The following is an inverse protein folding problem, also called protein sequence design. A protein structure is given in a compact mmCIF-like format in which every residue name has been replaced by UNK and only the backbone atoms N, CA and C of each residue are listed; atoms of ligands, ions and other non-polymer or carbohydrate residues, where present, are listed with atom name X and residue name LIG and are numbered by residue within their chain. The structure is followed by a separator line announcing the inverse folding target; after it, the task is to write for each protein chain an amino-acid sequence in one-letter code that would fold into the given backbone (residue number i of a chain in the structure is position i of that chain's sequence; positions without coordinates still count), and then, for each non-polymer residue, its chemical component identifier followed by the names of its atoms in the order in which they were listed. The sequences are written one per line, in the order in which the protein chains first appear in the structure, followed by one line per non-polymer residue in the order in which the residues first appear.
data_IF_324743032522
#
_entry.id   IF_324743032522
#
_cell.length_a   1.000
_cell.length_b   1.000
_cell.length_c   1.000
_cell.angle_alpha   90.00
_cell.angle_beta   90.00
_cell.angle_gamma   90.00
#
_symmetry.space_group_name_H-M   'P 1'
#
loop_
_entity.id
_entity.type
_entity.pdbx_description
1 polymer ?
#
# COMPACT_ATOMS: atom_id res chain seq x y z
N UNK A 1 -23.53 -7.83 12.75
CA UNK A 1 -23.22 -8.85 12.27
C UNK A 1 -21.40 -9.17 12.96
N UNK A 2 -21.14 -10.56 12.94
CA UNK A 2 -19.29 -10.47 12.98
C UNK A 2 -18.62 -10.37 11.55
N UNK A 3 -17.59 -9.87 11.71
CA UNK A 3 -16.63 -9.08 10.36
C UNK A 3 -15.49 -10.09 10.26
N UNK A 4 -15.42 -10.22 9.60
CA UNK A 4 -14.17 -11.17 9.14
C UNK A 4 -12.82 -10.87 9.92
N UNK A 5 -11.55 -11.15 10.76
CA UNK A 5 -10.87 -10.66 11.24
C UNK A 5 -9.69 -10.09 10.00
N UNK A 6 -9.39 -9.24 10.45
CA UNK A 6 -8.37 -8.09 9.92
C UNK A 6 -7.04 -8.87 9.65
N UNK A 7 -6.71 -9.52 8.75
CA UNK A 7 -4.85 -9.96 8.27
C UNK A 7 -4.34 -8.95 9.01
N UNK A 8 -3.45 -9.23 9.59
CA UNK A 8 -2.49 -8.69 10.54
C UNK A 8 -1.55 -9.28 10.77
N UNK A 9 -0.73 -9.61 9.67
CA UNK A 9 0.43 -10.19 9.87
C UNK A 9 1.85 -9.76 10.00
N UNK A 10 2.89 -10.07 10.56
CA UNK A 10 4.22 -8.82 10.40
C UNK A 10 5.35 -8.78 9.27
N UNK A 11 5.45 -7.66 9.04
CA UNK A 11 6.10 -7.27 7.46
C UNK A 11 4.60 -6.72 6.71
N UNK A 12 3.46 -6.88 7.02
CA UNK A 12 2.51 -6.63 5.82
C UNK A 12 2.13 -4.98 5.99
N UNK A 13 1.98 -4.28 5.01
CA UNK A 13 1.65 -2.99 4.55
C UNK A 13 0.32 -3.01 4.46
N UNK A 14 -0.08 -1.49 4.91
CA UNK A 14 -1.56 -1.45 5.17
C UNK A 14 -1.81 -0.51 4.65
N UNK A 15 -2.39 -0.21 3.94
CA UNK A 15 -3.16 1.08 3.48
C UNK A 15 -3.89 1.69 3.90
N UNK A 16 -4.53 2.57 5.09
CA UNK A 16 -4.98 3.15 6.18
C UNK A 16 -5.72 4.50 5.21
N UNK A 17 -7.32 4.64 5.58
CA UNK A 17 -8.19 5.48 5.14
C UNK A 17 -9.16 6.21 6.53
N UNK A 18 -8.87 6.80 7.08
CA UNK A 18 -10.10 7.35 8.04
C UNK A 18 -10.54 8.50 7.52
N UNK A 19 -12.20 9.10 7.68
CA UNK A 19 -13.00 9.79 7.33
C UNK A 19 -13.72 10.38 8.27
N UNK A 20 -13.99 11.90 8.50
CA UNK A 20 -14.66 12.68 9.40
C UNK A 20 -15.84 11.75 8.64
N UNK A 21 -17.21 12.11 10.08
CA UNK A 21 -18.40 11.46 9.83
C UNK A 21 -19.52 12.72 8.95
N UNK A 22 -20.53 12.30 7.84
CA UNK A 22 -20.82 13.21 7.15
C UNK A 22 -19.65 13.69 6.11
N UNK A 23 -18.23 13.42 5.72
CA UNK A 23 -17.41 14.18 5.17
C UNK A 23 -17.03 15.55 5.62
N UNK A 24 -17.30 15.64 6.90
CA UNK A 24 -16.83 16.71 7.71
C UNK A 24 -15.21 16.85 8.09
N UNK A 25 -14.66 18.18 8.40
CA UNK A 25 -13.78 18.23 8.98
C UNK A 25 -13.03 17.42 10.37
N UNK A 26 -12.20 17.49 10.36
CA UNK A 26 -11.19 16.24 11.31
C UNK A 26 -10.04 17.12 11.76
N UNK A 27 -9.89 17.71 10.94
CA UNK A 27 -8.90 19.18 11.83
C UNK A 27 -9.71 20.63 11.31
N UNK A 28 -9.70 21.18 11.75
CA UNK A 28 -10.21 23.13 11.98
C UNK A 28 -9.54 23.61 11.36
N UNK A 29 -7.64 23.41 12.32
CA UNK A 29 -6.70 24.49 12.08
C UNK A 29 -5.29 23.47 12.05
N UNK A 30 -4.78 24.08 11.67
CA UNK A 30 -3.02 23.44 11.32
C UNK A 30 -2.35 22.85 12.22
N UNK A 31 -3.28 23.74 13.53
CA UNK A 31 -2.59 23.39 14.80
C UNK A 31 -3.17 21.68 15.22
N UNK A 32 -4.68 21.50 14.78
CA UNK A 32 -4.82 20.50 15.16
C UNK A 32 -4.24 19.10 14.40
N UNK A 33 -3.59 19.46 12.96
CA UNK A 33 -2.82 18.70 12.41
C UNK A 33 -1.44 18.15 12.67
N UNK A 34 -1.33 19.34 13.41
CA UNK A 34 0.04 19.42 13.95
C UNK A 34 0.14 18.47 15.21
N UNK A 35 -0.64 18.17 15.95
CA UNK A 35 -1.15 17.98 17.25
C UNK A 35 -1.25 15.99 16.87
N UNK A 36 -1.94 16.02 16.07
CA UNK A 36 -2.16 14.81 15.29
C UNK A 36 -0.83 14.18 15.02
N UNK A 37 -0.19 14.59 14.32
CA UNK A 37 1.07 14.10 13.45
C UNK A 37 2.02 13.86 14.81
N UNK A 38 2.47 14.82 15.54
CA UNK A 38 3.02 14.14 16.90
C UNK A 38 2.72 13.15 17.35
N UNK A 39 1.01 12.89 17.88
CA UNK A 39 0.37 11.97 18.69
C UNK A 39 0.91 10.91 17.74
N UNK A 40 1.24 10.37 16.04
CA UNK A 40 1.27 9.46 15.48
C UNK A 40 2.82 9.22 15.47
N UNK A 41 3.76 10.51 15.53
CA UNK A 41 4.79 9.98 16.24
C UNK A 41 5.25 9.20 16.97
N UNK A 42 4.71 9.45 18.39
CA UNK A 42 4.91 8.66 19.56
C UNK A 42 4.32 7.89 19.36
N UNK A 43 3.06 7.33 18.94
CA UNK A 43 2.70 6.59 19.08
C UNK A 43 3.59 5.21 18.00
N UNK A 44 4.03 6.46 17.21
CA UNK A 44 4.85 4.50 15.86
C UNK A 44 5.79 3.80 16.59
N UNK A 45 5.99 5.15 17.49
CA UNK A 45 7.38 4.23 18.49
C UNK A 45 6.86 3.81 19.66
N UNK A 46 6.04 4.16 20.03
CA UNK A 46 5.77 3.25 21.14
C UNK A 46 5.24 1.54 20.48
N UNK A 47 4.53 1.50 19.68
CA UNK A 47 3.85 0.36 19.06
C UNK A 47 5.35 -0.14 18.67
N UNK A 48 5.95 0.64 17.76
CA UNK A 48 6.96 -0.25 16.68
C UNK A 48 6.43 -0.39 15.68
N UNK A 49 5.65 0.56 15.52
CA UNK A 49 4.68 0.54 14.06
C UNK A 49 4.93 1.85 12.66
N UNK A 50 6.24 1.32 12.28
CA UNK A 50 6.84 2.01 11.28
C UNK A 50 5.68 2.73 9.80
N UNK A 51 5.77 4.20 10.38
CA UNK A 51 4.83 4.63 8.83
C UNK A 51 5.57 5.44 7.98
N UNK A 52 5.21 4.51 6.48
CA UNK A 52 6.09 4.96 5.61
C UNK A 52 5.55 5.63 4.98
N UNK A 53 4.36 6.11 5.12
CA UNK A 53 4.21 7.58 4.05
C UNK A 53 2.15 7.77 4.79
N UNK A 54 2.18 9.26 4.54
CA UNK A 54 0.63 9.95 5.15
C UNK A 54 0.88 10.78 4.28
N UNK A 55 -0.54 11.16 4.22
CA UNK A 55 -1.43 12.87 4.17
C UNK A 55 -2.50 12.82 4.71
N UNK A 56 -2.96 14.10 5.35
CA UNK A 56 -3.58 14.37 6.37
C UNK A 56 -4.32 15.58 5.27
N UNK A 57 -5.66 15.50 5.30
CA UNK A 57 -6.32 16.17 4.72
C UNK A 57 -7.43 16.71 5.86
N UNK A 58 -8.28 18.04 5.49
CA UNK A 58 -8.59 18.41 5.99
C UNK A 58 -10.43 17.60 7.38
N UNK A 59 -10.78 16.81 6.10
CA UNK A 59 -11.55 15.71 6.29
C UNK A 59 -11.47 14.21 6.63
N UNK A 60 -10.30 13.90 5.92
CA UNK A 60 -9.87 12.44 6.09
C UNK A 60 -7.84 12.31 5.99
N UNK A 61 -7.86 11.26 6.47
CA UNK A 61 -6.20 10.35 6.32
C UNK A 61 -6.49 9.62 5.78
N UNK A 62 -4.88 9.86 4.79
CA UNK A 62 -4.01 8.02 4.10
C UNK A 62 -3.12 8.39 5.09
N UNK A 63 -2.82 6.87 5.50
CA UNK A 63 -1.62 6.31 5.64
C UNK A 63 -0.72 4.96 5.26
N UNK A 64 0.18 5.03 4.69
CA UNK A 64 0.93 3.32 4.88
C UNK A 64 1.64 3.22 6.06
N UNK A 65 1.10 2.08 6.76
CA UNK A 65 1.59 1.32 8.20
C UNK A 65 2.41 0.24 8.09
N UNK A 66 3.45 -0.12 8.33
CA UNK A 66 4.05 -1.77 8.31
C UNK A 66 3.67 -2.36 9.40
N UNK A 67 2.98 -3.43 9.67
CA UNK A 67 3.32 -3.60 11.04
C UNK A 67 4.56 -4.62 11.49
N UNK A 68 4.45 -4.23 12.51
CA UNK A 68 5.65 -4.09 13.23
C UNK A 68 5.58 -4.78 14.33
N UNK A 69 5.77 -4.36 15.86
CA UNK A 69 5.19 -5.25 16.97
C UNK A 69 4.09 -5.48 17.85
N UNK A 70 3.56 -4.51 17.57
CA UNK A 70 2.06 -4.17 18.07
C UNK A 70 1.34 -4.40 16.43
N UNK A 71 -0.05 -4.94 16.89
CA UNK A 71 -0.84 -5.00 15.94
C UNK A 71 -1.52 -3.44 15.47
N UNK A 72 -1.60 -3.25 13.83
CA UNK A 72 -1.57 -1.43 13.28
C UNK A 72 -3.25 -1.44 13.82
N UNK A 73 -4.21 -2.52 14.18
CA UNK A 73 -5.18 -2.01 14.99
C UNK A 73 -4.91 -1.21 16.31
N UNK A 74 -3.92 -1.57 17.23
CA UNK A 74 -3.22 -1.41 18.26
C UNK A 74 -3.34 0.21 18.08
N UNK A 75 -2.42 0.23 16.98
CA UNK A 75 -1.81 1.41 16.90
C UNK A 75 -2.96 2.61 16.19
N UNK A 76 -3.60 2.07 15.56
CA UNK A 76 -4.88 3.05 14.76
C UNK A 76 -5.93 3.45 16.17
N UNK A 77 -6.27 2.25 16.67
CA UNK A 77 -7.07 2.11 18.05
C UNK A 77 -6.95 3.94 18.98
N UNK A 78 -5.75 3.91 19.73
CA UNK A 78 -4.86 4.88 20.15
C UNK A 78 -4.93 6.04 19.45
N UNK A 79 -4.47 5.90 18.45
CA UNK A 79 -4.38 7.38 17.61
C UNK A 79 -5.92 7.90 17.32
N UNK A 80 -6.58 7.14 16.42
CA UNK A 80 -8.30 7.70 15.98
C UNK A 80 -8.66 8.23 17.59
N UNK A 81 -9.05 7.04 18.60
CA UNK A 81 -9.90 7.65 19.96
C UNK A 81 -9.19 9.17 20.43
N UNK A 82 -7.81 8.65 20.82
CA UNK A 82 -7.32 10.10 21.41
C UNK A 82 -7.25 11.29 20.56
N UNK A 83 -7.45 11.07 19.26
CA UNK A 83 -7.68 12.71 18.23
C UNK A 83 -9.66 12.47 18.32
N UNK A 84 -10.23 12.19 18.33
CA UNK A 84 -11.56 11.78 18.50
C UNK A 84 -11.88 12.94 19.87
N UNK A 85 -11.26 12.17 21.07
CA UNK A 85 -11.24 12.85 22.24
C UNK A 85 -11.23 14.36 22.29
N UNK A 86 -9.66 14.68 21.91
CA UNK A 86 -9.38 15.67 22.05
C UNK A 86 -10.38 17.04 21.28
N UNK A 87 -10.93 16.54 19.71
CA UNK A 87 -11.66 17.06 18.78
C UNK A 87 -12.73 17.48 19.78
N UNK A 88 -13.07 16.42 20.26
CA UNK A 88 -14.95 16.89 20.87
C UNK A 88 -14.37 17.62 22.06
N UNK A 89 -13.44 17.60 22.50
CA UNK A 89 -13.01 18.49 24.00
C UNK A 89 -13.04 19.71 23.04
N UNK A 90 -12.12 19.99 22.39
CA UNK A 90 -11.82 21.37 21.71
C UNK A 90 -12.46 22.37 21.24
N UNK A 91 -13.69 21.65 20.43
CA UNK A 91 -14.56 21.89 19.95
C UNK A 91 -16.04 21.98 20.30
N UNK A 92 -16.06 21.52 21.96
CA UNK A 92 -17.02 21.55 22.78
C UNK A 92 -17.94 20.48 21.69
N UNK A 93 -17.99 19.26 21.77
CA UNK A 93 -18.68 18.39 20.30
C UNK A 93 -19.04 16.85 21.37
N UNK A 94 -20.45 16.45 20.71
CA UNK A 94 -20.47 15.04 21.00
C UNK A 94 -20.55 14.16 20.32
N UNK A 95 -20.12 12.53 20.56
CA UNK A 95 -20.66 11.89 19.38
C UNK A 95 -19.27 11.61 18.99
N UNK A 96 -19.85 11.06 17.47
CA UNK A 96 -18.43 10.10 16.78
C UNK A 96 -17.94 11.39 16.00
N UNK A 97 -16.25 11.60 15.67
CA UNK A 97 -15.73 12.11 15.02
C UNK A 97 -15.39 11.46 13.69
N UNK A 98 -15.29 10.21 13.50
CA UNK A 98 -14.73 9.39 12.16
C UNK A 98 -16.23 8.54 11.71
N UNK A 99 -16.28 8.78 10.50
CA UNK A 99 -17.58 7.81 9.89
C UNK A 99 -17.74 6.36 10.35
N UNK A 100 -16.75 5.29 10.46
CA UNK A 100 -16.47 3.93 10.55
C UNK A 100 -15.15 3.45 10.83
N UNK A 101 -15.03 2.60 11.21
CA UNK A 101 -13.87 1.81 11.24
C UNK A 101 -12.53 2.18 10.37
N UNK A 102 -11.74 2.66 10.61
CA UNK A 102 -10.85 2.58 9.43
C UNK A 102 -10.94 1.12 8.33
N UNK A 103 -10.27 2.15 7.31
CA UNK A 103 -10.18 0.49 6.62
C UNK A 103 -8.73 0.38 6.28
N UNK A 104 -8.19 -1.02 6.24
CA UNK A 104 -6.99 -1.11 6.00
C UNK A 104 -6.74 -2.04 4.51
N UNK A 105 -6.00 -1.70 3.65
CA UNK A 105 -6.08 -2.93 2.56
C UNK A 105 -4.40 -3.19 2.76
N UNK A 106 -4.47 -4.78 2.47
CA UNK A 106 -3.02 -5.32 2.18
C UNK A 106 -2.45 -4.91 1.36
N UNK A 107 -1.12 -4.89 1.28
CA UNK A 107 -0.75 -4.73 -0.24
C UNK A 107 0.88 -5.39 -0.17
N UNK A 108 1.12 -6.25 -0.93
CA UNK A 108 1.80 -7.86 -1.15
C UNK A 108 3.12 -7.38 -1.95
N UNK A 109 3.42 -6.21 -2.60
CA UNK A 109 4.40 -6.20 -3.43
C UNK A 109 5.61 -4.91 -3.14
N UNK A 110 6.74 -5.03 -3.76
CA UNK A 110 7.15 -3.70 -3.81
C UNK A 110 7.15 -2.69 -4.85
N UNK A 111 6.85 -3.29 -5.74
CA UNK A 111 5.94 -2.64 -7.64
C UNK A 111 4.70 -1.35 -6.68
N UNK A 112 4.02 -2.05 -6.27
CA UNK A 112 2.99 -1.66 -5.19
C UNK A 112 2.71 -0.25 -4.57
N UNK A 113 3.67 -0.48 -3.71
CA UNK A 113 4.40 -0.02 -2.48
C UNK A 113 5.14 1.68 -3.20
N UNK A 114 5.68 1.81 -4.11
CA UNK A 114 6.19 3.09 -4.69
C UNK A 114 4.90 3.86 -5.23
N UNK A 115 3.96 2.66 -6.25
CA UNK A 115 2.76 3.57 -6.66
C UNK A 115 1.86 4.51 -5.64
N UNK A 116 1.46 3.44 -4.27
CA UNK A 116 0.56 3.91 -3.24
C UNK A 116 1.13 5.14 -2.48
N UNK A 117 2.66 5.34 -2.01
CA UNK A 117 3.32 6.01 -1.31
C UNK A 117 3.22 7.10 -2.23
N UNK A 118 3.46 7.50 -3.70
CA UNK A 118 2.72 8.41 -4.36
C UNK A 118 1.56 9.15 -4.41
N UNK A 119 0.83 7.92 -4.30
CA UNK A 119 -0.81 8.38 -4.38
C UNK A 119 -0.95 8.84 -3.22
N UNK A 120 -0.69 7.85 -2.02
CA UNK A 120 -0.99 8.84 -0.57
C UNK A 120 -0.61 10.26 -1.02
N UNK A 121 0.87 10.31 -1.35
CA UNK A 121 1.14 12.00 -1.09
C UNK A 121 0.37 12.35 -2.49
N UNK A 122 0.12 12.38 -3.50
CA UNK A 122 -0.96 13.59 -4.19
C UNK A 122 -2.29 13.72 -3.81
N UNK A 123 -2.80 13.32 -2.63
CA UNK A 123 -4.04 13.59 -2.34
C UNK A 123 -4.36 15.12 -1.85
N UNK A 124 -3.44 15.59 -1.68
CA UNK A 124 -3.67 17.12 -0.91
C UNK A 124 -3.89 17.96 -2.31
N UNK A 125 -2.92 17.49 -3.36
CA UNK A 125 -2.63 18.00 -4.85
C UNK A 125 -4.62 17.69 -5.60
N UNK A 126 -4.65 17.07 -5.32
CA UNK A 126 -6.35 16.05 -5.96
C UNK A 126 -7.22 16.20 -5.45
N UNK A 127 -6.95 16.47 -3.91
CA UNK A 127 -7.80 17.49 -2.90
C UNK A 127 -8.04 18.66 -3.04
N UNK A 128 -7.59 19.71 -3.79
CA UNK A 128 -7.60 21.00 -4.02
C UNK A 128 -7.09 21.38 -2.68
N UNK A 129 -6.55 20.30 -1.61
CA UNK A 129 -5.55 21.59 -0.75
C UNK A 129 -4.34 22.35 -0.90
N UNK A 130 -3.57 21.43 -1.73
CA UNK A 130 -2.51 22.43 -2.17
C UNK A 130 -2.68 22.58 -3.79
N UNK A 131 -1.86 23.68 -4.63
CA UNK A 131 -2.10 23.37 -6.22
C UNK A 131 -1.34 22.68 -7.44
N UNK A 132 0.02 22.63 -6.55
CA UNK A 132 1.44 22.33 -7.02
C UNK A 132 2.24 21.16 -5.83
N UNK A 133 3.22 20.36 -7.16
CA UNK A 133 4.19 19.68 -6.03
C UNK A 133 4.68 20.48 -5.22
N UNK A 134 5.19 21.68 -5.76
CA UNK A 134 6.55 22.99 -5.21
C UNK A 134 5.44 23.21 -3.74
N UNK A 135 3.77 23.34 -3.66
CA UNK A 135 3.35 23.64 -2.56
C UNK A 135 3.14 22.59 -2.06
N UNK A 136 3.29 21.35 -2.43
CA UNK A 136 3.45 19.51 -1.54
C UNK A 136 4.32 19.61 -1.10
N UNK A 137 5.97 20.10 -1.23
CA UNK A 137 6.42 20.43 -1.04
C UNK A 137 7.17 20.32 0.86
N UNK A 138 6.02 22.14 0.79
CA UNK A 138 5.76 22.70 1.94
C UNK A 138 4.83 22.23 2.51
N UNK A 139 3.59 21.51 2.09
CA UNK A 139 2.87 20.77 3.09
C UNK A 139 2.94 20.13 3.78
N UNK A 140 3.81 20.39 5.25
CA UNK A 140 3.84 19.94 6.73
C UNK A 140 3.24 18.35 6.94
N UNK A 141 2.27 18.13 6.12
CA UNK A 141 1.19 17.25 6.73
C UNK A 141 1.01 15.90 5.58
N UNK A 142 1.69 16.15 4.72
CA UNK A 142 2.16 14.83 3.83
C UNK A 142 3.40 14.40 4.14
N UNK A 143 3.95 13.24 3.57
CA UNK A 143 5.29 12.82 3.87
C UNK A 143 6.37 13.14 2.49
N UNK A 144 5.60 13.88 1.55
CA UNK A 144 6.53 14.27 0.13
C UNK A 144 7.81 15.02 0.73
N UNK A 145 7.49 16.10 1.39
CA UNK A 145 8.62 16.94 1.51
C UNK A 145 9.06 16.12 2.57
N UNK A 146 9.27 14.88 3.31
CA UNK A 146 9.94 14.42 4.28
C UNK A 146 10.98 13.70 3.20
N UNK A 147 10.22 12.72 1.98
CA UNK A 147 10.75 11.78 1.36
C UNK A 147 12.05 12.70 0.31
N UNK A 148 11.84 13.92 -0.06
CA UNK A 148 12.42 14.73 -0.71
C UNK A 148 13.63 15.19 0.00
N UNK A 149 13.78 15.49 1.28
CA UNK A 149 14.82 15.89 2.45
C UNK A 149 14.42 16.82 3.01
N UNK A 150 13.61 17.91 2.38
CA UNK A 150 13.60 19.02 2.93
C UNK A 150 12.90 19.37 4.11
N UNK A 151 12.49 18.47 4.85
CA UNK A 151 12.48 18.04 6.26
C UNK A 151 12.80 16.50 6.69
N UNK A 152 12.56 16.41 7.96
CA UNK A 152 13.18 15.37 8.84
C UNK A 152 11.72 15.02 9.77
N UNK A 153 11.24 14.01 9.63
CA UNK A 153 10.70 13.33 10.92
C UNK A 153 11.23 11.61 11.73
N UNK A 154 12.06 11.61 12.47
CA UNK A 154 12.86 10.84 12.80
C UNK A 154 11.68 9.03 12.93
N UNK A 155 10.72 9.13 12.86
CA UNK A 155 9.90 8.06 13.22
C UNK A 155 9.31 7.90 11.76
N UNK A 156 9.21 8.50 11.14
CA UNK A 156 9.17 8.22 9.27
C UNK A 156 10.17 7.30 8.77
N UNK A 157 9.63 6.45 8.48
CA UNK A 157 10.58 5.25 7.93
C UNK A 157 10.29 5.83 6.06
N UNK A 158 11.23 6.58 5.85
CA UNK A 158 11.68 7.24 4.54
C UNK A 158 12.71 6.34 4.09
N UNK A 159 13.60 5.54 4.98
CA UNK A 159 14.77 4.58 4.27
C UNK A 159 14.11 3.69 3.94
N UNK A 160 13.11 2.81 4.44
CA UNK A 160 12.78 1.93 3.53
C UNK A 160 11.75 2.14 2.42
N UNK A 161 11.34 3.22 2.35
CA UNK A 161 10.63 3.50 1.16
C UNK A 161 11.82 3.97 0.02
N UNK A 162 12.13 4.87 0.14
CA UNK A 162 13.40 5.42 -0.65
C UNK A 162 14.35 4.24 -1.40
N UNK A 163 14.74 3.27 -0.44
CA UNK A 163 15.60 2.12 -0.66
C UNK A 163 14.82 1.33 -1.87
N UNK A 164 13.53 1.20 -2.36
CA UNK A 164 12.78 0.88 -3.42
C UNK A 164 12.96 1.67 -4.37
N UNK A 165 13.00 2.61 -4.69
CA UNK A 165 13.40 3.80 -5.64
C UNK A 165 15.17 3.38 -6.46
N UNK A 166 16.06 3.79 -5.54
CA UNK A 166 17.24 3.01 -5.81
C UNK A 166 18.05 2.97 -4.55
N UNK A 167 19.53 2.26 -5.17
CA UNK A 167 20.07 1.75 -3.68
C UNK A 167 20.99 3.13 -2.97
N UNK A 168 21.24 4.08 -3.59
CA UNK A 168 21.89 5.68 -3.13
C UNK A 168 20.86 6.59 -2.82
N UNK A 169 20.95 6.79 -1.72
CA UNK A 169 19.51 7.74 -1.15
C UNK A 169 19.64 9.59 -2.27
N UNK A 170 20.46 9.50 -2.55
CA UNK A 170 20.55 10.70 -3.96
C UNK A 170 19.76 10.35 -4.55
N UNK A 171 20.28 9.11 -5.44
CA UNK A 171 19.53 9.06 -6.89
C UNK A 171 18.06 8.29 -6.16
N UNK A 172 17.94 7.82 -5.29
CA UNK A 172 16.40 7.21 -4.91
C UNK A 172 15.31 8.70 -4.68
N UNK A 173 15.34 9.67 -4.13
CA UNK A 173 15.25 11.06 -4.13
C UNK A 173 14.74 11.98 -5.41
N UNK A 174 15.79 11.39 -6.51
CA UNK A 174 15.73 11.84 -7.74
C UNK A 174 14.69 10.89 -8.62
N UNK A 175 14.80 9.51 -8.37
CA UNK A 175 13.91 9.04 -8.99
C UNK A 175 12.33 8.57 -8.42
N UNK A 176 12.06 9.25 -6.90
CA UNK A 176 11.23 9.38 -6.21
C UNK A 176 10.46 10.69 -7.18
N UNK A 177 11.27 12.07 -6.93
CA UNK A 177 10.92 13.02 -7.80
C UNK A 177 9.88 13.06 -8.88
N UNK A 178 11.22 12.43 -9.86
CA UNK A 178 10.45 11.90 -11.16
C UNK A 178 9.39 11.00 -11.34
N UNK A 179 9.12 10.44 -10.31
CA UNK A 179 8.14 9.18 -10.16
C UNK A 179 6.60 9.71 -9.96
N UNK A 180 6.42 10.74 -8.99
CA UNK A 180 5.66 11.82 -8.79
C UNK A 180 4.99 12.79 -9.55
N UNK A 181 6.05 13.72 -9.94
CA UNK A 181 6.00 14.18 -11.80
C UNK A 181 5.19 13.33 -12.47
N UNK A 182 5.68 12.64 -13.01
CA UNK A 182 5.42 11.51 -14.14
C UNK A 182 3.69 11.28 -13.70
N UNK A 183 3.22 10.65 -12.68
CA UNK A 183 2.23 10.47 -11.45
C UNK A 183 1.07 11.76 -11.96
N UNK A 184 2.05 13.02 -11.71
CA UNK A 184 0.73 14.29 -11.88
C UNK A 184 0.66 14.67 -12.90
N UNK A 185 1.35 14.48 -14.01
CA UNK A 185 0.80 14.59 -15.29
C UNK A 185 -0.02 13.74 -15.87
N UNK A 186 0.03 12.39 -15.67
CA UNK A 186 -0.99 11.61 -15.91
C UNK A 186 -1.95 11.87 -15.44
N UNK A 187 -2.42 12.41 -14.41
CA UNK A 187 -4.01 12.72 -13.14
C UNK A 187 -4.69 13.40 -14.14
N UNK A 188 -4.23 14.17 -15.59
CA UNK A 188 -5.13 14.18 -16.32
C UNK A 188 -5.87 13.98 -17.10
N UNK A 189 -5.35 12.40 -17.05
CA UNK A 189 -6.22 11.60 -17.76
C UNK A 189 -7.04 10.78 -17.28
N UNK A 190 -7.08 10.65 -15.96
CA UNK A 190 -8.19 10.13 -15.19
C UNK A 190 -9.31 10.55 -14.92
N UNK A 191 -9.48 11.70 -15.47
CA UNK A 191 -11.06 12.09 -14.64
C UNK A 191 -10.62 11.89 -13.19
N UNK A 192 -10.75 11.91 -12.48
CA UNK A 192 -10.50 12.39 -10.99
C UNK A 192 -10.02 13.57 -10.15
N UNK A 193 -10.26 14.89 -10.78
CA UNK A 193 -10.77 15.89 -10.25
C UNK A 193 -11.68 15.71 -9.55
N UNK A 194 -11.57 15.78 -8.05
CA UNK A 194 -12.33 15.39 -6.46
C UNK A 194 -13.92 15.85 -6.57
N UNK A 195 -14.20 15.80 -7.85
CA UNK A 195 -15.93 15.65 -8.02
C UNK A 195 -16.47 14.57 -9.43
N UNK A 196 -15.70 14.23 -9.90
CA UNK A 196 -15.79 13.40 -11.43
C UNK A 196 -16.52 12.15 -11.57
N UNK A 197 -16.96 11.82 -10.21
CA UNK A 197 -18.38 10.42 -10.81
C UNK A 197 -19.70 11.77 -11.03
N UNK A 198 -19.73 12.90 -11.11
CA UNK A 198 -20.75 12.83 -11.58
C UNK A 198 -21.35 13.51 -12.80
N UNK A 199 -20.32 12.99 -13.70
CA UNK A 199 -20.05 12.89 -15.14
C UNK A 199 -20.44 11.00 -15.65
N UNK A 200 -20.19 10.69 -15.20
CA UNK A 200 -20.19 8.89 -15.91
C UNK A 200 -21.94 8.72 -14.97
N UNK A 201 -22.69 9.08 -15.03
CA UNK A 201 -24.18 8.96 -14.20
C UNK A 201 -25.04 9.00 -15.78
N UNK A 202 -24.17 9.56 -16.41
CA UNK A 202 -25.51 9.53 -17.95
C UNK A 202 -24.80 8.31 -19.07
N UNK A 203 -24.98 7.58 -19.00
CA UNK A 203 -24.52 5.99 -19.94
C UNK A 203 -24.37 4.73 -19.68
N UNK A 204 -25.77 4.06 -19.55
CA UNK A 204 -25.30 2.52 -19.96
C UNK A 204 -25.23 1.80 -19.10
N UNK A 205 -25.71 0.86 -18.56
CA UNK A 205 -25.96 -0.54 -18.91
C UNK A 205 -25.72 -1.53 -17.74
N UNK A 206 -26.64 -1.78 -17.06
CA UNK A 206 -26.62 -3.08 -15.93
C UNK A 206 -25.43 -3.34 -15.61
N UNK A 207 -25.11 -3.84 -14.47
CA UNK A 207 -24.88 -5.05 -13.09
C UNK A 207 -24.66 -4.21 -12.17
N UNK A 208 -25.72 -4.97 -11.47
CA UNK A 208 -26.13 -4.79 -9.86
C UNK A 208 -24.54 -5.64 -9.28
N UNK A 209 -24.04 -5.21 -8.88
CA UNK A 209 -22.67 -5.34 -7.58
C UNK A 209 -23.04 -4.38 -6.29
N UNK A 210 -24.09 -4.75 -5.78
CA UNK A 210 -24.34 -3.68 -4.33
C UNK A 210 -22.87 -3.79 -3.76
N UNK A 211 -21.75 -2.69 -4.23
CA UNK A 211 -20.54 -2.26 -3.65
C UNK A 211 -21.14 -1.19 -2.79
N UNK A 212 -20.65 -0.83 -1.48
CA UNK A 212 -20.93 -0.25 -0.69
C UNK A 212 -20.86 1.24 -1.06
N UNK A 213 -21.79 2.47 -1.05
CA UNK A 213 -21.88 4.09 -1.66
C UNK A 213 -20.39 4.63 -1.64
N UNK A 214 -19.74 4.18 -0.40
CA UNK A 214 -18.70 4.98 0.30
C UNK A 214 -17.34 4.75 -0.22
N UNK A 215 -17.19 3.06 -1.17
CA UNK A 215 -16.03 3.13 -2.05
C UNK A 215 -15.44 3.74 -3.16
N UNK A 216 -16.69 4.66 -3.94
CA UNK A 216 -16.79 5.33 -4.66
C UNK A 216 -16.31 6.83 -4.89
N UNK A 217 -16.73 7.30 -3.73
CA UNK A 217 -16.08 8.59 -3.42
C UNK A 217 -14.68 8.78 -3.00
N UNK A 218 -13.86 8.07 -2.86
CA UNK A 218 -12.92 8.57 -2.51
C UNK A 218 -11.65 8.17 -3.53
N UNK A 219 -12.28 7.36 -4.32
CA UNK A 219 -10.67 6.63 -5.17
C UNK A 219 -10.39 5.37 -5.00
N UNK A 220 -9.73 5.18 -3.75
CA UNK A 220 -8.89 5.13 -3.20
C UNK A 220 -8.86 3.41 -3.83
N UNK A 221 -10.18 2.48 -3.53
CA UNK A 221 -10.21 1.15 -3.71
C UNK A 221 -10.24 1.00 -5.54
N UNK A 222 -10.64 2.20 -6.28
CA UNK A 222 -10.71 1.60 -7.59
C UNK A 222 -9.50 1.73 -8.26
N UNK A 223 -9.01 2.87 -7.38
CA UNK A 223 -7.10 3.34 -7.72
C UNK A 223 -6.28 2.06 -7.26
N UNK A 224 -6.99 1.78 -5.96
CA UNK A 224 -5.93 0.68 -5.58
C UNK A 224 -6.21 -0.85 -6.64
N UNK A 225 -7.60 -1.01 -6.78
CA UNK A 225 -7.85 -2.10 -7.53
C UNK A 225 -7.09 -2.14 -9.31
N UNK A 226 -7.38 -1.08 -9.54
CA UNK A 226 -6.88 -0.76 -10.94
C UNK A 226 -5.28 -0.27 -10.81
N UNK A 227 -4.86 0.43 -10.20
CA UNK A 227 -3.18 -0.35 -9.70
C UNK A 227 -2.70 -1.40 -9.52
N UNK A 228 -4.15 -2.43 -8.95
CA UNK A 228 -3.89 -4.13 -8.90
C UNK A 228 -3.93 -4.72 -10.47
N UNK A 229 -4.82 -3.88 -10.88
CA UNK A 229 -4.86 -4.74 -12.75
C UNK A 229 -3.93 -4.08 -13.12
N UNK A 230 -3.38 -2.92 -13.30
CA UNK A 230 -2.31 -2.70 -14.26
C UNK A 230 -1.23 -3.04 -14.22
N UNK A 231 -0.86 -3.50 -12.52
CA UNK A 231 0.19 -4.43 -12.41
C UNK A 231 0.08 -5.53 -12.56
N UNK A 232 -1.04 -5.84 -12.58
CA UNK A 232 -1.46 -7.24 -13.42
C UNK A 232 -1.29 -7.40 -14.70
N UNK A 233 -1.52 -6.11 -15.75
CA UNK A 233 -2.33 -6.56 -16.91
C UNK A 233 -1.19 -6.52 -17.79
N UNK A 234 0.12 -6.51 -16.92
CA UNK A 234 1.38 -6.11 -17.62
C UNK A 234 1.65 -8.35 -17.76
N UNK A 235 0.91 -9.27 -16.94
CA UNK A 235 0.72 -10.22 -16.76
C UNK A 235 -0.38 -10.94 -17.62
N UNK A 236 -0.48 -11.92 -18.91
CA UNK A 236 -1.14 -12.35 -19.32
C UNK A 236 -2.30 -13.09 -18.15
N UNK A 237 -3.47 -13.05 -18.47
CA UNK A 237 -4.47 -13.73 -17.83
C UNK A 237 -4.52 -15.22 -17.94
N UNK A 238 -3.65 -15.89 -17.48
CA UNK A 238 -3.50 -17.15 -17.08
C UNK A 238 -4.20 -17.30 -15.72
N UNK A 239 -5.29 -18.38 -15.43
CA UNK A 239 -6.03 -18.76 -14.15
C UNK A 239 -4.87 -18.91 -13.53
N UNK A 240 -4.29 -18.88 -12.31
CA UNK A 240 -3.89 -19.04 -11.55
C UNK A 240 -3.29 -20.38 -11.18
N UNK A 241 -4.42 -21.52 -11.61
CA UNK A 241 -4.26 -22.67 -11.37
C UNK A 241 -3.49 -23.79 -12.62
N UNK A 242 -4.03 -23.12 -13.97
CA UNK A 242 -3.30 -23.63 -15.30
C UNK A 242 -1.77 -23.13 -15.03
N UNK A 243 -1.51 -21.59 -14.71
CA UNK A 243 -0.27 -21.13 -14.53
C UNK A 243 0.76 -21.97 -13.62
N UNK A 244 0.57 -22.87 -12.57
CA UNK A 244 1.08 -23.17 -11.99
C UNK A 244 1.58 -24.69 -12.69
N UNK A 245 0.84 -25.43 -13.21
CA UNK A 245 0.23 -26.72 -13.95
C UNK A 245 1.65 -26.26 -15.13
N UNK A 246 1.89 -25.20 -15.77
CA UNK A 246 2.36 -25.29 -17.13
C UNK A 246 3.95 -24.63 -16.47
N UNK A 247 4.41 -23.60 -15.42
CA UNK A 247 5.21 -23.53 -14.69
C UNK A 247 5.88 -24.91 -14.08
N UNK A 248 5.62 -25.64 -13.99
CA UNK A 248 5.98 -27.13 -13.12
C UNK A 248 6.62 -27.75 -14.24
N UNK A 249 5.95 -27.89 -15.50
CA UNK A 249 5.94 -28.91 -16.49
C UNK A 249 7.62 -28.57 -17.56
N UNK A 250 7.65 -26.41 -17.19
CA UNK A 250 8.71 -26.34 -17.84
C UNK A 250 10.01 -26.48 -16.79
N UNK A 251 10.08 -26.07 -15.63
CA UNK A 251 11.03 -26.50 -14.69
C UNK A 251 11.09 -27.65 -14.85
N UNK A 252 10.65 -28.46 -14.78
CA UNK A 252 11.34 -30.28 -14.83
C UNK A 252 11.54 -30.53 -16.34
N UNK A 253 11.31 -30.08 -17.51
CA UNK A 253 12.09 -30.16 -18.79
C UNK A 253 13.27 -29.64 -18.97
N UNK A 254 13.55 -28.25 -18.11
CA UNK A 254 14.45 -27.36 -17.94
C UNK A 254 15.74 -27.55 -17.35
N UNK A 255 15.15 -28.06 -16.28
CA UNK A 255 16.44 -28.24 -15.04
C UNK A 255 16.63 -30.22 -15.12
N UNK A 256 15.64 -30.86 -15.69
CA UNK A 256 15.73 -32.15 -15.69
C UNK A 256 14.87 -32.68 -14.59
N UNK A 257 14.59 -32.48 -13.70
CA UNK A 257 14.52 -32.79 -12.27
C UNK A 257 12.70 -33.16 -12.40
N UNK A 258 12.59 -34.18 -11.39
CA UNK A 258 11.67 -34.83 -11.32
C UNK A 258 10.55 -33.89 -10.06
N UNK A 259 8.98 -34.37 -10.10
CA UNK A 259 8.71 -33.35 -9.23
C UNK A 259 9.18 -33.32 -7.54
N UNK A 260 9.45 -34.91 -6.92
CA UNK A 260 10.00 -35.37 -5.88
C UNK A 260 10.98 -34.73 -5.49
N UNK A 261 11.84 -34.60 -6.52
CA UNK A 261 13.20 -33.64 -6.51
C UNK A 261 13.16 -32.19 -5.94
N UNK A 262 11.96 -31.54 -6.99
CA UNK A 262 11.27 -29.96 -6.68
C UNK A 262 10.75 -29.82 -5.23
N UNK A 263 9.75 -30.76 -5.13
CA UNK A 263 9.40 -30.30 -3.29
C UNK A 263 10.19 -30.89 -2.56
N UNK A 264 10.62 -31.99 -2.32
CA UNK A 264 11.44 -32.89 -1.34
C UNK A 264 12.62 -31.37 -1.00
N UNK A 265 13.31 -32.27 -0.12
CA UNK A 265 14.47 -31.83 0.89
C UNK A 265 15.74 -31.96 0.13
N UNK A 266 15.88 -32.46 -1.25
CA UNK A 266 17.20 -32.62 -1.81
C UNK A 266 17.85 -31.43 -1.67
N UNK A 267 19.41 -31.63 -1.61
CA UNK A 267 20.87 -30.11 -1.27
C UNK A 267 21.31 -30.48 -2.69
N UNK A 268 20.91 -31.05 -3.86
CA UNK A 268 21.49 -31.12 -4.65
C UNK A 268 21.53 -29.90 -5.88
N UNK A 269 23.00 -28.94 -6.02
CA UNK A 269 22.66 -27.73 -6.78
C UNK A 269 21.57 -27.90 -7.99
N UNK A 270 21.40 -28.64 -8.67
CA UNK A 270 20.07 -28.73 -9.63
C UNK A 270 18.85 -28.33 -9.17
N UNK A 271 18.83 -29.07 -8.35
CA UNK A 271 17.14 -29.17 -7.62
C UNK A 271 16.64 -27.72 -6.28
N UNK A 272 17.93 -27.49 -6.67
CA UNK A 272 17.72 -25.59 -5.51
C UNK A 272 18.13 -24.77 -6.25
N UNK A 273 18.86 -25.07 -7.67
CA UNK A 273 18.12 -23.78 -8.49
C UNK A 273 17.00 -24.04 -9.37
N UNK A 274 16.45 -25.45 -9.38
CA UNK A 274 15.32 -25.78 -10.22
C UNK A 274 13.95 -25.12 -9.07
N UNK A 275 14.04 -24.93 -7.90
CA UNK A 275 13.19 -24.54 -7.02
C UNK A 275 13.60 -23.24 -6.64
N UNK A 276 14.02 -22.12 -7.03
CA UNK A 276 14.43 -21.07 -7.04
C UNK A 276 13.94 -20.41 -8.11
N UNK A 277 14.17 -20.92 -9.37
CA UNK A 277 13.42 -20.09 -10.50
C UNK A 277 12.09 -20.56 -11.06
N UNK A 278 11.67 -21.90 -10.33
CA UNK A 278 10.30 -22.16 -9.95
C UNK A 278 9.57 -21.35 -8.64
N UNK A 279 9.75 -20.50 -8.18
CA UNK A 279 9.74 -19.52 -7.07
C UNK A 279 9.68 -18.22 -7.82
N UNK A 280 10.53 -18.18 -8.85
CA UNK A 280 10.54 -16.68 -9.17
C UNK A 280 9.69 -16.68 -10.70
N UNK A 281 9.16 -17.66 -11.38
CA UNK A 281 8.64 -17.86 -12.26
C UNK A 281 6.84 -17.58 -11.65
N UNK A 282 6.91 -18.54 -10.08
CA UNK A 282 5.55 -18.32 -10.24
C UNK A 282 5.13 -17.23 -9.40
N UNK A 283 6.02 -16.62 -8.79
CA UNK A 283 5.70 -14.54 -8.51
C UNK A 283 5.82 -14.05 -9.71
N UNK A 284 6.29 -14.19 -10.78
CA UNK A 284 6.61 -13.19 -12.15
C UNK A 284 5.63 -13.41 -13.05
N UNK A 285 5.06 -14.70 -13.17
CA UNK A 285 4.70 -15.32 -14.45
C UNK A 285 3.20 -15.62 -13.67
N UNK A 286 3.23 -15.94 -13.18
CA UNK A 286 1.52 -16.74 -12.33
C UNK A 286 1.25 -15.74 -11.31
N UNK A 287 1.82 -14.50 -11.35
CA UNK A 287 1.29 -13.83 -10.06
C UNK A 287 0.92 -14.05 -8.96
N UNK A 288 1.37 -15.22 -8.28
CA UNK A 288 0.97 -15.83 -6.94
C UNK A 288 1.79 -15.44 -6.15
N UNK A 289 1.66 -15.00 -4.43
CA UNK A 289 1.78 -14.21 -3.75
C UNK A 289 3.17 -15.42 -3.11
N UNK A 290 3.89 -14.90 -2.48
CA UNK A 290 5.26 -15.55 -1.75
C UNK A 290 4.61 -16.48 -0.46
N UNK A 291 3.19 -16.50 -0.03
CA UNK A 291 2.44 -17.13 0.27
C UNK A 291 1.74 -18.82 0.13
N UNK A 292 1.52 -18.24 -0.96
CA UNK A 292 0.95 -19.50 -2.00
C UNK A 292 2.12 -19.81 -2.70
N UNK A 293 3.29 -19.34 -2.97
CA UNK A 293 4.43 -20.48 -3.24
C UNK A 293 5.25 -21.17 -2.01
N UNK A 294 5.04 -20.55 -0.84
CA UNK A 294 5.28 -21.00 0.17
C UNK A 294 4.65 -22.09 0.52
N UNK A 295 3.05 -22.16 0.39
CA UNK A 295 2.00 -23.33 0.93
C UNK A 295 2.42 -24.58 -0.09
N UNK A 296 2.94 -24.08 -1.45
CA UNK A 296 2.77 -25.39 -2.30
C UNK A 296 4.24 -25.92 -2.48
N UNK A 297 5.45 -24.80 -1.85
CA UNK A 297 6.82 -25.39 -1.44
C UNK A 297 6.74 -26.50 -0.21
N UNK A 298 5.91 -26.28 0.33
CA UNK A 298 6.02 -26.96 1.98
C UNK A 298 7.34 -25.99 2.75
N UNK A 299 7.59 -24.65 2.52
CA UNK A 299 9.13 -23.70 2.91
C UNK A 299 8.23 -22.64 3.26
N UNK A 300 9.21 -22.09 4.59
CA UNK A 300 8.76 -20.77 5.02
C UNK A 300 9.39 -19.82 3.86
N UNK A 301 8.61 -18.56 4.40
CA UNK A 301 7.99 -17.56 3.69
C UNK A 301 9.65 -16.66 3.41
N UNK A 302 10.11 -16.77 4.32
CA UNK A 302 11.78 -16.10 4.66
C UNK A 302 12.50 -16.73 3.33
N UNK A 303 12.84 -18.43 3.65
CA UNK A 303 13.47 -19.21 2.63
C UNK A 303 12.22 -18.94 1.35
N UNK A 304 11.25 -18.64 0.81
CA UNK A 304 10.55 -17.96 -0.39
C UNK A 304 11.08 -16.98 -1.27
N UNK A 305 11.33 -16.04 -0.54
CA UNK A 305 11.78 -14.63 -0.66
C UNK A 305 13.64 -15.25 -1.08
N UNK A 306 14.13 -15.66 -0.25
CA UNK A 306 15.59 -15.94 -0.97
C UNK A 306 15.71 -16.46 -2.16
N UNK A 307 14.51 -17.48 -2.35
CA UNK A 307 14.42 -18.26 -3.66
C UNK A 307 14.28 -17.86 -4.55
N UNK A 308 12.87 -16.95 -4.69
CA UNK A 308 12.69 -15.94 -5.34
C UNK A 308 14.08 -14.99 -5.97
N UNK A 309 14.82 -14.17 -5.33
CA UNK A 309 16.06 -12.94 -5.35
C UNK A 309 17.16 -14.36 -6.33
N UNK A 310 17.28 -15.31 -5.76
CA UNK A 310 17.71 -16.29 -6.34
C UNK A 310 17.53 -16.73 -7.45
N UNK A 311 16.79 -17.10 -7.87
CA UNK A 311 15.64 -17.46 -9.28
C UNK A 311 15.69 -16.47 -10.59
N UNK A 312 15.70 -15.06 -9.95
CA UNK A 312 15.90 -14.26 -11.18
C UNK A 312 16.99 -14.37 -11.67
N UNK A 313 18.37 -14.82 -11.09
CA UNK A 313 19.76 -15.19 -11.76
C UNK A 313 20.19 -15.78 -12.36
N UNK A 314 18.95 -17.16 -12.56
CA UNK A 314 19.06 -18.64 -13.18
C UNK A 314 18.07 -18.64 -14.64
#
# INVERSE_FOLDING_TARGET
MSRMPRIDAPGYLHHVVARGIEGREIFKTKADQRLFLDRMGNLSQATGTPVCSFALMPNHIHLLLRRGRSPVSTFMQRLLTGHAVFFNNKYERSGHLFQNRYKAIICDSDAYLLQLVVYINLNPVRGGVVESLSDLKKYEFASHGYLLGARRLDWLDSKTVLVNFAEKEGHAREAYSQFIERAMDSMDGFGLNGGGLRRSIKGSGDQKERHSSDERKLGAAVFVKEIVRRANDGAPDVRPARAFDQVLEAIKRDFSVSEEELFGRTRIKKAVNARNRFAYLLSRQAGMTGSEIARRLSKGRSAVSKMIQKGELL
#
